data_IF_941603716955
#
_entry.id   IF_941603716955
#
_cell.length_a   1.000
_cell.length_b   1.000
_cell.length_c   1.000
_cell.angle_alpha   90.00
_cell.angle_beta   90.00
_cell.angle_gamma   90.00
#
_symmetry.space_group_name_H-M   'P 1'
#
loop_
_entity.id
_entity.type
_entity.pdbx_description
1 polymer ?
#
# COMPACT_ATOMS: atom_id res chain seq x y z
N UNK A 1 33.51 -57.99 15.80
CA UNK A 1 33.56 -55.98 15.25
C UNK A 1 32.85 -55.69 14.31
N UNK A 2 32.17 -54.19 14.41
CA UNK A 2 31.18 -53.93 13.50
C UNK A 2 31.97 -53.42 12.27
N UNK A 3 31.60 -53.53 11.04
CA UNK A 3 32.64 -52.86 9.60
C UNK A 3 31.76 -51.62 9.74
N UNK A 4 32.66 -50.95 10.25
CA UNK A 4 32.52 -49.25 10.17
C UNK A 4 32.89 -48.67 8.96
N UNK A 5 33.83 -49.36 8.15
CA UNK A 5 33.63 -48.94 6.24
C UNK A 5 32.67 -48.95 5.57
N UNK A 6 31.48 -50.12 6.26
CA UNK A 6 30.65 -50.42 4.83
C UNK A 6 29.27 -49.23 5.53
N UNK A 7 29.07 -48.86 6.73
CA UNK A 7 28.02 -47.62 7.12
C UNK A 7 29.05 -46.32 6.39
N UNK A 8 29.75 -46.11 6.26
CA UNK A 8 30.95 -44.96 6.12
C UNK A 8 30.56 -44.60 4.21
N UNK A 9 30.24 -45.74 3.63
CA UNK A 9 30.21 -45.98 2.04
C UNK A 9 28.94 -45.84 2.08
N UNK A 10 27.99 -46.20 2.67
CA UNK A 10 26.41 -46.28 2.78
C UNK A 10 26.20 -44.32 3.12
N UNK A 11 26.79 -44.13 4.63
CA UNK A 11 26.46 -42.40 4.74
C UNK A 11 26.85 -41.31 3.41
N UNK A 12 27.94 -42.07 2.30
CA UNK A 12 28.44 -40.75 1.99
C UNK A 12 27.73 -40.81 -0.07
N UNK A 13 27.14 -42.70 0.08
CA UNK A 13 26.24 -42.46 -0.56
C UNK A 13 24.99 -41.33 -0.73
N UNK A 14 24.62 -41.70 0.84
CA UNK A 14 22.94 -40.85 1.09
C UNK A 14 23.33 -39.55 1.61
N UNK A 15 24.34 -38.93 1.36
CA UNK A 15 24.76 -37.86 1.97
C UNK A 15 25.12 -36.99 0.59
N UNK A 16 25.52 -37.91 -0.34
CA UNK A 16 26.19 -37.04 -1.87
C UNK A 16 24.32 -37.00 -2.50
N UNK A 17 23.30 -37.79 -1.91
CA UNK A 17 21.94 -37.25 -2.60
C UNK A 17 21.22 -36.47 -2.45
N UNK A 18 21.72 -36.30 -0.84
CA UNK A 18 20.47 -35.72 -0.10
C UNK A 18 21.39 -33.43 -0.31
N UNK A 19 22.72 -33.71 -0.65
CA UNK A 19 23.33 -32.30 -1.59
C UNK A 19 22.98 -32.34 -2.68
N UNK A 20 22.40 -33.35 -3.83
CA UNK A 20 22.34 -32.95 -5.08
C UNK A 20 21.36 -31.34 -5.39
N UNK A 21 19.98 -31.17 -5.13
CA UNK A 21 19.47 -30.22 -5.39
C UNK A 21 20.02 -28.81 -4.71
N UNK A 22 21.36 -29.19 -4.07
CA UNK A 22 21.23 -27.59 -3.20
C UNK A 22 22.91 -27.28 -4.01
N UNK A 23 23.87 -28.51 -4.75
CA UNK A 23 24.17 -28.02 -6.31
C UNK A 23 23.78 -27.55 -7.10
N UNK A 24 22.38 -28.39 -7.76
CA UNK A 24 21.86 -27.54 -8.60
C UNK A 24 21.34 -26.16 -8.40
N UNK A 25 20.72 -25.65 -7.20
CA UNK A 25 20.71 -24.37 -6.57
C UNK A 25 22.09 -23.27 -6.81
N UNK A 26 23.45 -24.15 -6.95
CA UNK A 26 24.45 -23.16 -7.00
C UNK A 26 24.89 -22.83 -7.93
N UNK A 27 24.71 -23.82 -8.87
CA UNK A 27 24.74 -24.03 -10.55
C UNK A 27 23.94 -23.11 -11.04
N UNK A 28 22.56 -22.64 -10.68
CA UNK A 28 21.73 -21.96 -11.20
C UNK A 28 21.98 -20.37 -10.69
N UNK A 29 22.31 -20.33 -9.49
CA UNK A 29 22.75 -19.38 -9.06
C UNK A 29 24.12 -18.39 -10.17
N UNK A 30 25.12 -19.40 -10.18
CA UNK A 30 26.13 -19.28 -11.22
C UNK A 30 26.00 -18.58 -12.68
N UNK A 31 24.60 -19.61 -12.95
CA UNK A 31 24.13 -19.31 -14.86
C UNK A 31 23.82 -17.33 -14.83
N UNK A 32 23.05 -17.27 -13.27
CA UNK A 32 22.05 -15.91 -13.05
C UNK A 32 23.02 -14.76 -13.08
N UNK A 33 24.28 -14.98 -11.97
CA UNK A 33 25.41 -14.11 -12.03
C UNK A 33 25.90 -14.04 -13.36
N UNK A 34 26.39 -14.98 -13.83
CA UNK A 34 27.59 -14.95 -15.27
C UNK A 34 26.53 -13.78 -16.25
N UNK A 35 25.02 -14.26 -16.33
CA UNK A 35 24.14 -13.58 -17.21
C UNK A 35 23.84 -12.16 -16.73
N UNK A 36 23.83 -11.82 -15.92
CA UNK A 36 24.38 -10.73 -14.80
C UNK A 36 25.12 -9.60 -15.30
N UNK A 37 26.45 -10.08 -15.59
CA UNK A 37 27.58 -10.14 -15.48
C UNK A 37 27.49 -9.41 -16.77
N UNK A 38 27.13 -10.34 -17.94
CA UNK A 38 27.25 -9.60 -19.33
C UNK A 38 26.55 -9.26 -20.04
N UNK A 39 24.98 -8.61 -19.31
CA UNK A 39 24.23 -7.60 -18.99
C UNK A 39 24.73 -6.30 -18.95
N UNK A 40 25.45 -6.20 -17.79
CA UNK A 40 25.94 -4.92 -17.53
C UNK A 40 27.53 -4.90 -18.21
N UNK A 41 28.28 -5.79 -18.55
CA UNK A 41 29.15 -5.18 -20.07
C UNK A 41 28.52 -4.50 -20.80
N UNK A 42 27.36 -5.32 -21.55
CA UNK A 42 26.91 -5.07 -22.92
C UNK A 42 26.14 -3.21 -22.59
N UNK A 43 25.27 -3.48 -21.52
CA UNK A 43 24.90 -2.15 -20.98
C UNK A 43 26.14 -0.35 -21.31
N UNK A 44 27.50 -1.49 -20.78
CA UNK A 44 28.17 -0.22 -20.51
C UNK A 44 28.92 -0.10 -22.32
N UNK A 45 29.03 -0.78 -22.83
CA UNK A 45 29.39 -0.48 -24.20
C UNK A 45 28.30 0.00 -25.23
N UNK A 46 26.86 -0.24 -24.79
CA UNK A 46 26.38 0.81 -25.97
C UNK A 46 26.11 2.64 -25.58
N UNK A 47 26.34 2.36 -24.35
CA UNK A 47 27.19 3.97 -23.87
C UNK A 47 27.78 4.75 -24.52
N UNK A 48 29.06 3.78 -25.23
CA UNK A 48 30.00 4.62 -26.09
C UNK A 48 30.01 4.92 -27.67
N UNK A 49 28.51 4.35 -28.07
CA UNK A 49 28.15 4.95 -29.07
C UNK A 49 27.06 6.33 -29.73
N UNK A 50 26.57 5.80 -28.14
CA UNK A 50 25.34 7.27 -28.28
C UNK A 50 26.15 8.89 -27.90
N UNK A 51 27.05 8.81 -27.77
CA UNK A 51 27.65 10.02 -27.60
C UNK A 51 28.33 10.62 -29.62
N UNK A 52 27.93 10.54 -30.55
CA UNK A 52 28.11 10.86 -31.88
C UNK A 52 27.01 11.01 -32.45
N UNK A 53 26.32 11.04 -32.33
CA UNK A 53 24.87 11.63 -33.20
C UNK A 53 23.79 12.37 -32.10
N UNK A 54 24.71 13.48 -31.47
CA UNK A 54 23.54 14.27 -31.06
C UNK A 54 23.62 15.60 -31.42
N UNK A 55 24.87 16.16 -32.33
CA UNK A 55 24.78 17.11 -32.78
C UNK A 55 24.97 17.93 -33.77
N UNK A 56 23.57 16.54 -34.57
CA UNK A 56 22.99 17.27 -36.35
C UNK A 56 21.84 17.28 -36.14
N UNK A 57 20.57 17.67 -36.79
CA UNK A 57 18.94 17.54 -36.21
C UNK A 57 18.80 18.59 -35.25
N UNK A 58 19.49 20.08 -35.30
CA UNK A 58 18.23 21.37 -35.35
C UNK A 58 17.67 22.28 -36.49
N UNK A 59 16.59 21.44 -36.56
CA UNK A 59 15.92 22.63 -38.22
C UNK A 59 14.66 21.83 -38.19
N UNK A 60 13.49 22.46 -38.22
CA UNK A 60 12.60 22.68 -38.87
C UNK A 60 11.41 21.47 -37.78
N UNK A 61 9.72 21.86 -37.73
CA UNK A 61 8.63 22.42 -38.15
C UNK A 61 7.86 22.22 -36.99
N UNK A 62 7.22 23.17 -37.41
CA UNK A 62 5.60 23.39 -36.84
C UNK A 62 4.67 22.59 -37.87
N UNK A 63 3.81 21.89 -36.99
CA UNK A 63 2.63 22.40 -37.22
C UNK A 63 1.65 21.51 -36.17
N UNK A 64 0.22 21.48 -35.97
CA UNK A 64 -0.55 20.83 -35.20
C UNK A 64 -1.85 20.92 -36.16
N UNK A 65 -2.70 19.37 -36.35
CA UNK A 65 -4.15 19.65 -35.57
C UNK A 65 -4.98 17.94 -34.54
N UNK A 66 -5.01 17.94 -33.86
CA UNK A 66 -5.88 16.78 -33.19
C UNK A 66 -6.00 17.02 -31.34
N UNK A 67 -7.23 17.71 -31.63
CA UNK A 67 -7.74 18.14 -29.90
C UNK A 67 -8.72 17.03 -29.32
N UNK A 68 -8.67 15.82 -29.67
CA UNK A 68 -9.87 15.03 -29.21
C UNK A 68 -9.35 13.77 -29.15
N UNK A 69 -8.19 13.23 -29.13
CA UNK A 69 -7.43 11.93 -28.16
C UNK A 69 -6.35 12.08 -27.21
N UNK A 70 -6.42 13.36 -27.18
CA UNK A 70 -5.51 14.09 -25.74
C UNK A 70 -5.79 13.53 -24.56
N UNK A 71 -7.15 14.03 -24.04
CA UNK A 71 -8.01 13.40 -22.96
C UNK A 71 -7.82 12.39 -22.46
N UNK A 72 -8.20 11.49 -23.12
CA UNK A 72 -8.18 10.00 -22.88
C UNK A 72 -6.44 9.66 -22.60
N UNK A 73 -5.42 10.22 -23.64
CA UNK A 73 -3.68 9.80 -23.21
C UNK A 73 -3.43 10.59 -22.23
N UNK A 74 -3.64 11.68 -21.76
CA UNK A 74 -3.29 12.23 -20.72
C UNK A 74 -3.71 11.49 -19.38
N UNK A 75 -4.68 11.18 -18.70
CA UNK A 75 -4.99 10.32 -17.41
C UNK A 75 -4.78 8.98 -17.45
N UNK A 76 -4.49 8.53 -18.61
CA UNK A 76 -3.10 6.58 -18.52
C UNK A 76 -2.15 6.99 -18.64
N UNK A 77 -1.80 8.59 -19.22
CA UNK A 77 -0.43 8.56 -19.12
C UNK A 77 0.08 9.12 -17.27
N UNK A 78 -0.78 9.78 -16.96
CA UNK A 78 -0.32 10.63 -15.44
C UNK A 78 -0.76 9.01 -14.56
N UNK A 79 -1.83 8.09 -14.83
CA UNK A 79 -1.42 7.15 -14.08
C UNK A 79 -0.06 6.08 -14.33
N UNK A 80 0.13 5.83 -15.48
CA UNK A 80 1.77 5.32 -15.57
C UNK A 80 2.58 5.66 -14.77
N UNK A 81 3.10 7.39 -14.95
CA UNK A 81 3.87 8.11 -14.34
C UNK A 81 4.39 8.16 -13.04
N UNK A 82 3.53 7.56 -12.29
CA UNK A 82 3.67 6.96 -11.05
C UNK A 82 4.28 6.06 -10.46
N UNK A 83 4.63 5.48 -11.02
CA UNK A 83 5.70 4.20 -11.06
C UNK A 83 7.03 4.21 -11.33
N UNK A 84 7.51 5.65 -11.66
CA UNK A 84 8.59 5.95 -11.75
C UNK A 84 9.47 7.50 -11.21
N UNK A 85 9.54 7.07 -9.71
CA UNK A 85 10.82 7.83 -9.23
C UNK A 85 12.15 7.04 -8.50
N UNK A 86 13.14 7.53 -9.30
CA UNK A 86 14.42 6.88 -8.54
C UNK A 86 14.41 7.57 -7.50
N UNK A 87 15.06 6.70 -6.25
CA UNK A 87 15.64 6.67 -5.14
C UNK A 87 16.63 7.45 -5.13
N UNK A 88 16.28 9.09 -4.66
CA UNK A 88 17.83 9.59 -4.84
C UNK A 88 18.29 9.32 -3.44
N UNK A 89 19.62 9.16 -3.39
CA UNK A 89 20.66 9.17 -2.33
C UNK A 89 20.98 10.52 -1.94
N UNK A 90 21.74 10.13 -0.59
CA UNK A 90 21.80 11.99 0.36
C UNK A 90 22.91 12.43 -0.29
N UNK A 91 22.84 13.75 -0.65
CA UNK A 91 24.16 15.11 -0.28
C UNK A 91 23.67 16.09 0.78
N UNK A 92 25.16 15.53 1.88
CA UNK A 92 25.80 16.47 2.78
C UNK A 92 26.16 17.43 2.14
N UNK A 93 25.22 18.82 2.74
CA UNK A 93 26.18 19.90 2.77
C UNK A 93 26.09 21.04 3.52
N UNK A 94 27.15 21.71 4.12
CA UNK A 94 27.04 22.14 5.30
C UNK A 94 27.14 23.71 5.17
N UNK A 95 26.53 24.42 6.48
CA UNK A 95 26.33 26.12 6.98
C UNK A 95 25.81 26.79 6.03
N UNK A 96 25.24 27.96 6.82
CA UNK A 96 24.91 28.74 7.87
C UNK A 96 23.82 29.20 8.16
N UNK A 97 23.31 29.47 9.17
CA UNK A 97 22.51 30.24 9.92
C UNK A 97 22.73 30.74 11.12
N UNK A 98 22.21 32.21 11.53
CA UNK A 98 22.41 32.45 13.03
C UNK A 98 21.57 32.00 13.97
N UNK A 99 22.07 32.05 15.29
CA UNK A 99 21.19 31.98 16.44
C UNK A 99 19.91 32.68 16.41
N UNK A 100 18.81 32.41 16.81
CA UNK A 100 17.80 32.49 18.32
C UNK A 100 17.10 32.39 18.71
N UNK A 101 17.03 31.66 19.70
CA UNK A 101 15.62 31.21 20.58
C UNK A 101 16.11 32.61 21.64
N UNK A 102 14.67 32.56 22.32
CA UNK A 102 14.45 32.08 23.71
C UNK A 102 12.90 32.02 23.60
N UNK A 103 12.34 30.58 24.33
CA UNK A 103 11.43 30.89 25.28
C UNK A 103 10.29 30.94 25.68
N UNK A 104 9.36 30.12 25.73
CA UNK A 104 7.97 30.37 26.76
C UNK A 104 7.33 30.99 26.47
N UNK A 105 5.82 30.79 26.29
CA UNK A 105 4.87 31.06 27.19
C UNK A 105 3.42 29.68 26.74
N UNK A 106 3.23 28.97 28.43
CA UNK A 106 2.34 28.17 28.78
C UNK A 106 1.07 29.43 28.92
N UNK A 107 0.14 29.07 29.06
CA UNK A 107 -1.03 29.97 29.77
C UNK A 107 -2.36 29.40 28.71
N UNK A 108 -2.94 28.48 28.94
CA UNK A 108 -4.27 27.89 29.38
C UNK A 108 -5.42 29.10 29.37
N UNK A 109 -6.33 28.58 28.61
CA UNK A 109 -7.95 29.76 29.47
C UNK A 109 -8.84 28.06 28.45
N UNK A 110 -10.18 28.33 28.81
CA UNK A 110 -11.15 27.16 29.01
C UNK A 110 -12.39 27.55 28.17
N UNK A 111 -12.79 26.18 28.32
CA UNK A 111 -14.77 26.12 27.77
C UNK A 111 -15.17 25.95 26.69
N UNK A 112 -15.39 24.24 26.72
CA UNK A 112 -17.16 23.98 26.67
C UNK A 112 -17.96 24.14 25.63
N UNK A 113 -18.27 22.89 24.75
CA UNK A 113 -20.11 22.77 25.17
C UNK A 113 -20.45 21.27 24.43
N UNK A 114 -20.61 20.24 25.11
CA UNK A 114 -21.16 19.06 24.52
C UNK A 114 -22.18 19.22 23.24
N UNK A 115 -22.21 18.16 22.27
CA UNK A 115 -23.56 17.94 21.58
C UNK A 115 -23.49 16.13 21.68
N UNK A 116 -24.11 15.75 22.73
CA UNK A 116 -24.41 14.45 22.70
C UNK A 116 -24.91 13.57 21.22
N UNK A 117 -24.04 12.78 20.90
CA UNK A 117 -24.92 11.99 19.74
C UNK A 117 -25.50 10.83 20.19
N UNK A 118 -27.15 10.73 20.41
CA UNK A 118 -27.89 9.99 20.41
C UNK A 118 -27.46 8.49 20.33
N UNK A 119 -27.46 8.22 21.34
CA UNK A 119 -27.50 6.71 21.58
C UNK A 119 -28.54 6.19 21.04
N UNK A 120 -28.38 5.12 20.02
CA UNK A 120 -30.11 4.37 19.56
C UNK A 120 -29.91 3.46 20.70
N UNK A 121 -31.04 3.57 21.71
CA UNK A 121 -31.69 2.80 22.44
C UNK A 121 -32.60 1.46 21.72
N UNK A 122 -32.06 0.01 22.66
CA UNK A 122 -32.53 -1.34 21.94
C UNK A 122 -33.54 -1.37 22.35
N UNK A 123 -34.50 -1.16 21.74
CA UNK A 123 -35.89 -1.08 20.72
C UNK A 123 -35.94 -3.08 21.23
N UNK A 124 -36.13 -3.45 21.90
CA UNK A 124 -36.94 -5.04 22.15
C UNK A 124 -38.29 -4.78 21.71
N UNK A 125 -38.65 -5.71 21.92
CA UNK A 125 -40.03 -6.24 20.87
C UNK A 125 -40.53 -5.39 19.66
N UNK A 126 -40.76 -6.13 18.47
CA UNK A 126 -41.78 -6.35 17.68
C UNK A 126 -41.89 -7.84 17.34
N UNK A 127 -43.18 -8.14 18.21
CA UNK A 127 -43.48 -9.60 18.30
C UNK A 127 -44.49 -9.70 15.94
N UNK A 128 -43.86 -10.98 16.08
CA UNK A 128 -44.53 -11.49 15.24
C UNK A 128 -45.28 -12.55 16.06
N UNK A 129 -46.50 -12.40 16.03
CA UNK A 129 -47.95 -13.53 16.06
C UNK A 129 -47.53 -14.49 14.98
N UNK A 130 -46.39 -15.50 15.06
CA UNK A 130 -46.85 -16.85 14.64
C UNK A 130 -48.20 -17.95 14.96
N UNK A 131 -48.64 -18.56 14.20
CA UNK A 131 -49.82 -19.36 14.27
C UNK A 131 -48.91 -20.71 15.06
N UNK A 132 -49.54 -21.56 16.20
CA UNK A 132 -49.39 -22.04 16.53
C UNK A 132 -49.31 -23.70 15.73
N UNK A 133 -48.03 -24.54 15.68
CA UNK A 133 -47.68 -25.35 15.19
C UNK A 133 -49.01 -26.88 15.82
N UNK A 134 -49.62 -27.35 14.96
CA UNK A 134 -50.48 -28.86 15.53
C UNK A 134 -49.34 -29.27 16.20
N UNK A 135 -50.54 -29.97 17.80
CA UNK A 135 -49.66 -30.76 18.62
C UNK A 135 -49.93 -32.45 17.57
N UNK A 136 -49.20 -32.30 17.01
CA UNK A 136 -48.27 -34.29 16.55
C UNK A 136 -47.22 -34.86 17.43
N UNK A 137 -47.63 -35.96 18.29
CA UNK A 137 -46.90 -36.23 19.46
C UNK A 137 -45.83 -37.20 18.29
N UNK A 138 -44.71 -36.84 18.47
CA UNK A 138 -43.85 -37.72 17.70
C UNK A 138 -42.56 -37.85 18.65
N UNK A 139 -42.24 -39.01 18.66
CA UNK A 139 -41.67 -40.09 19.77
C UNK A 139 -40.06 -39.38 19.99
N UNK A 140 -39.71 -38.97 21.66
CA UNK A 140 -38.25 -38.29 21.70
C UNK A 140 -37.17 -39.34 21.61
N UNK A 141 -36.01 -39.20 20.18
CA UNK A 141 -35.04 -40.05 20.29
C UNK A 141 -34.43 -39.08 21.00
N UNK A 142 -33.52 -39.66 22.15
CA UNK A 142 -32.66 -39.09 22.59
C UNK A 142 -31.78 -38.44 22.02
N UNK A 143 -31.02 -37.51 22.08
CA UNK A 143 -29.85 -36.69 21.47
C UNK A 143 -28.89 -36.99 21.86
N UNK A 144 -27.54 -37.80 21.69
CA UNK A 144 -26.54 -37.63 21.86
C UNK A 144 -25.89 -36.54 22.47
N UNK A 145 -25.00 -36.29 24.11
CA UNK A 145 -24.36 -35.77 24.15
C UNK A 145 -23.88 -34.75 23.05
N UNK A 146 -24.33 -33.65 23.33
CA UNK A 146 -22.85 -32.79 22.97
C UNK A 146 -21.62 -32.53 23.46
N UNK A 147 -20.83 -33.12 22.90
CA UNK A 147 -19.42 -32.58 23.25
C UNK A 147 -19.19 -31.37 23.43
N UNK A 148 -18.79 -30.99 24.69
CA UNK A 148 -18.57 -29.71 25.20
C UNK A 148 -17.35 -29.21 24.40
N UNK A 149 -17.72 -28.17 23.48
CA UNK A 149 -16.77 -27.31 22.98
C UNK A 149 -15.35 -26.98 23.54
N UNK A 150 -14.55 -27.33 23.24
CA UNK A 150 -13.38 -26.33 23.91
C UNK A 150 -13.06 -25.17 23.37
N UNK A 151 -12.85 -23.80 24.54
CA UNK A 151 -13.21 -22.97 24.27
C UNK A 151 -11.44 -22.24 23.75
N UNK A 152 -12.39 -21.67 22.51
CA UNK A 152 -11.12 -21.37 21.88
C UNK A 152 -10.32 -19.97 23.41
N UNK A 153 -9.29 -19.81 23.16
CA UNK A 153 -8.58 -18.99 24.46
C UNK A 153 -8.13 -17.75 23.44
N UNK A 154 -8.45 -16.84 23.47
CA UNK A 154 -8.00 -15.55 22.23
C UNK A 154 -7.00 -14.90 23.18
N UNK A 155 -5.49 -14.82 22.64
CA UNK A 155 -4.30 -13.83 23.11
C UNK A 155 -4.36 -12.73 22.46
N UNK A 156 -4.49 -11.23 22.67
CA UNK A 156 -4.94 -10.27 22.53
C UNK A 156 -3.74 -9.82 22.87
N UNK A 157 -2.42 -9.48 22.02
CA UNK A 157 -1.64 -8.74 22.20
C UNK A 157 -1.49 -7.14 21.94
N UNK A 158 -1.43 -6.27 22.94
CA UNK A 158 -0.98 -4.84 22.68
C UNK A 158 0.25 -5.11 21.43
N UNK A 159 -0.04 -4.74 20.24
CA UNK A 159 0.80 -3.97 19.21
C UNK A 159 1.07 -2.62 19.17
N UNK A 160 2.37 -2.38 19.24
CA UNK A 160 2.76 -0.90 19.20
C UNK A 160 2.08 -0.23 17.58
N UNK A 161 1.75 0.74 17.35
CA UNK A 161 1.23 1.21 16.60
C UNK A 161 2.19 1.03 14.91
N UNK A 162 3.30 0.53 15.22
CA UNK A 162 4.59 0.57 14.11
C UNK A 162 3.98 -1.06 13.30
N UNK A 163 4.17 -2.01 14.66
CA UNK A 163 3.59 -3.40 14.29
C UNK A 163 2.32 -3.82 13.69
N UNK A 164 1.61 -2.99 14.62
CA UNK A 164 -0.27 -2.85 13.34
C UNK A 164 0.19 -2.44 11.95
N UNK A 165 0.22 -1.68 12.09
CA UNK A 165 1.31 -1.15 10.18
C UNK A 165 1.53 -2.02 9.07
N UNK A 166 2.66 -2.63 9.88
CA UNK A 166 3.40 -3.79 8.82
C UNK A 166 2.55 -5.14 9.02
N UNK A 167 2.16 -5.28 10.05
CA UNK A 167 1.14 -6.35 9.84
C UNK A 167 0.06 -6.20 8.30
N UNK A 168 -1.23 -4.97 8.58
CA UNK A 168 -1.79 -4.49 7.52
C UNK A 168 -0.92 -4.52 6.03
N UNK A 169 -0.02 -4.17 6.55
CA UNK A 169 0.89 -4.07 4.87
C UNK A 169 1.19 -5.47 4.31
N UNK A 170 1.25 -6.45 5.14
CA UNK A 170 1.36 -7.99 4.70
C UNK A 170 0.17 -8.25 4.18
N UNK A 171 -1.04 -7.84 5.11
CA UNK A 171 -2.56 -8.41 4.95
C UNK A 171 -2.62 -7.83 3.17
N UNK A 172 -2.54 -6.13 2.89
CA UNK A 172 -2.56 -6.07 1.55
C UNK A 172 -1.91 -6.71 0.57
N UNK A 173 -0.33 -6.98 0.79
CA UNK A 173 0.55 -7.56 -0.18
C UNK A 173 -0.43 -8.91 -0.61
N UNK A 174 -1.26 -9.66 0.20
CA UNK A 174 -1.33 -11.19 0.04
C UNK A 174 -2.95 -10.79 -0.70
N UNK A 175 -4.06 -9.92 0.09
CA UNK A 175 -5.01 -9.87 -0.37
C UNK A 175 -5.41 -9.10 -1.47
N UNK A 176 -4.48 -8.25 -1.88
CA UNK A 176 -5.33 -6.23 -2.42
C UNK A 176 -6.29 -6.29 -1.79
N UNK A 177 -6.40 -5.81 -0.71
CA UNK A 177 -8.01 -5.77 0.15
C UNK A 177 -7.86 -4.05 0.18
N UNK A 178 -8.99 -3.08 -0.69
CA UNK A 178 -8.62 -2.22 -0.61
C UNK A 178 -8.69 -1.31 0.75
N UNK A 179 -9.47 -2.12 2.04
CA UNK A 179 -9.60 -1.64 3.34
C UNK A 179 -8.55 -1.55 3.85
N UNK A 180 -7.52 -2.46 3.64
CA UNK A 180 -6.15 -2.45 4.51
C UNK A 180 -5.47 -1.06 3.77
N UNK A 181 -5.32 -0.85 2.40
CA UNK A 181 -5.02 0.22 1.67
C UNK A 181 -5.00 1.48 2.63
N UNK A 182 -6.49 1.39 2.90
CA UNK A 182 -7.25 2.50 3.09
C UNK A 182 -6.44 3.06 4.72
N UNK A 183 -6.68 1.89 5.43
CA UNK A 183 -6.36 2.08 6.67
C UNK A 183 -5.29 2.55 6.93
N UNK A 184 -4.24 1.85 6.21
CA UNK A 184 -2.69 2.37 5.87
C UNK A 184 -2.49 4.00 5.38
N UNK A 185 -3.05 4.39 4.80
CA UNK A 185 -3.02 6.01 3.77
C UNK A 185 -3.64 6.67 4.80
N UNK A 186 -4.83 6.67 5.51
CA UNK A 186 -5.65 7.18 7.29
C UNK A 186 -4.38 7.42 8.05
N UNK A 187 -3.99 5.89 8.21
CA UNK A 187 -2.96 5.70 9.50
C UNK A 187 -1.76 7.07 9.12
N UNK A 188 -1.28 6.98 8.49
CA UNK A 188 0.17 7.72 7.53
C UNK A 188 -0.20 9.18 7.13
N UNK A 189 -1.31 9.47 7.47
CA UNK A 189 -1.66 10.72 6.93
C UNK A 189 -1.86 11.55 8.06
N UNK A 190 -2.60 11.05 9.19
CA UNK A 190 -3.22 11.55 10.32
C UNK A 190 -1.84 11.70 11.54
N UNK A 191 -0.93 10.71 11.16
CA UNK A 191 0.66 11.32 11.61
C UNK A 191 1.87 12.07 10.82
N UNK A 192 0.95 12.70 9.80
CA UNK A 192 2.02 13.69 9.01
C UNK A 192 2.71 12.98 8.41
N UNK A 193 2.92 11.55 7.81
CA UNK A 193 3.90 10.84 7.22
C UNK A 193 2.91 10.83 5.73
N UNK A 194 3.01 11.98 5.04
CA UNK A 194 2.41 12.13 3.85
C UNK A 194 2.90 11.13 2.59
N UNK A 195 4.63 11.14 2.66
CA UNK A 195 5.04 10.30 1.69
C UNK A 195 4.12 8.43 1.52
N UNK A 196 3.92 8.32 2.86
CA UNK A 196 3.34 7.20 2.74
C UNK A 196 2.13 6.90 2.69
N UNK A 197 1.16 8.05 2.76
CA UNK A 197 -0.04 7.94 3.20
C UNK A 197 -0.46 8.41 1.49
N UNK A 198 0.20 8.68 0.57
CA UNK A 198 0.17 9.19 -0.91
C UNK A 198 0.32 8.07 -1.36
N UNK A 199 1.49 7.05 -1.12
CA UNK A 199 1.55 5.46 -1.33
C UNK A 199 0.47 4.45 -1.49
N UNK A 200 -0.18 4.46 0.17
CA UNK A 200 -1.11 3.89 -0.04
C UNK A 200 -2.73 4.22 -0.28
N UNK A 201 -2.49 5.65 -0.75
CA UNK A 201 -3.77 6.11 -1.27
C UNK A 201 -3.87 5.66 -2.72
N UNK A 202 -2.37 5.64 -3.22
CA UNK A 202 -2.05 5.29 -4.74
C UNK A 202 -2.90 3.93 -4.48
N UNK A 203 -1.95 2.94 -3.85
CA UNK A 203 -2.34 1.29 -4.05
C UNK A 203 -3.68 1.17 -3.68
N UNK A 204 -4.44 1.61 -3.07
CA UNK A 204 -5.98 1.47 -2.99
C UNK A 204 -6.91 2.16 -4.17
N UNK A 205 -6.61 3.24 -4.84
CA UNK A 205 -6.74 3.66 -6.44
C UNK A 205 -6.37 2.57 -7.41
N UNK A 206 -5.73 1.89 -7.22
CA UNK A 206 -4.83 1.28 -8.28
C UNK A 206 -5.87 -0.16 -7.95
N UNK A 207 -6.34 -0.76 -7.17
CA UNK A 207 -7.41 -1.81 -7.04
C UNK A 207 -8.63 -1.47 -6.85
N UNK A 208 -9.11 -0.20 -6.53
CA UNK A 208 -10.26 0.68 -7.01
C UNK A 208 -10.42 2.04 -7.28
N UNK A 209 -10.49 2.53 -8.16
CA UNK A 209 -10.64 4.19 -8.64
C UNK A 209 -11.85 4.55 -8.31
N UNK A 210 -12.99 4.32 -7.90
CA UNK A 210 -14.16 4.65 -7.41
C UNK A 210 -14.08 5.39 -6.01
N UNK A 211 -13.32 4.76 -5.29
CA UNK A 211 -13.57 4.78 -3.88
C UNK A 211 -12.75 6.37 -3.47
N UNK A 212 -13.62 7.18 -3.17
CA UNK A 212 -13.18 8.63 -3.22
C UNK A 212 -11.97 9.54 -2.11
N UNK A 213 -12.73 8.60 -1.07
CA UNK A 213 -11.70 8.43 0.21
C UNK A 213 -10.02 8.39 -0.47
N UNK A 214 -9.70 7.04 -0.95
CA UNK A 214 -8.32 7.65 -1.49
C UNK A 214 -7.73 8.06 -2.47
N UNK A 215 -8.81 8.84 -3.40
CA UNK A 215 -8.22 10.08 -4.13
C UNK A 215 -8.21 11.44 -2.86
N UNK A 216 -9.21 11.66 -2.31
CA UNK A 216 -8.89 12.93 -1.61
C UNK A 216 -7.73 12.65 -0.62
N UNK A 217 -7.43 11.97 0.25
CA UNK A 217 -5.93 11.00 1.02
C UNK A 217 -5.25 11.71 -0.44
N UNK A 218 -5.04 11.16 -1.38
CA UNK A 218 -3.74 11.16 -2.18
C UNK A 218 -3.69 12.85 -2.49
N UNK A 219 -4.46 12.79 -2.92
CA UNK A 219 -4.51 14.47 -3.27
C UNK A 219 -3.88 15.38 -2.06
N UNK A 220 -4.34 15.21 -0.82
CA UNK A 220 -3.59 16.20 0.52
C UNK A 220 -2.36 15.59 0.74
N UNK A 221 -2.05 14.62 0.46
CA UNK A 221 -0.50 14.36 0.75
C UNK A 221 0.04 14.77 -0.11
N UNK A 222 -0.09 15.04 -1.36
CA UNK A 222 0.76 15.69 -2.52
C UNK A 222 0.93 16.88 -1.85
N UNK A 223 -0.44 17.78 -1.97
CA UNK A 223 -0.58 19.01 -1.67
C UNK A 223 0.57 19.74 -0.25
N UNK A 224 0.35 18.53 0.70
CA UNK A 224 1.00 18.61 2.08
C UNK A 224 2.70 18.34 2.03
N UNK A 225 2.96 17.47 1.01
CA UNK A 225 4.63 17.42 0.19
C UNK A 225 4.82 18.55 0.09
N UNK A 226 4.42 19.94 -0.74
CA UNK A 226 4.66 20.83 -1.73
C UNK A 226 4.40 20.91 -2.87
N UNK A 227 3.98 19.45 -3.45
CA UNK A 227 3.56 19.57 -5.12
C UNK A 227 2.32 19.99 -4.95
N UNK A 228 1.52 21.51 -4.87
CA UNK A 228 0.58 21.99 -4.90
C UNK A 228 -0.14 22.28 -5.86
N UNK A 229 0.96 22.51 -7.30
CA UNK A 229 0.34 22.33 -8.47
C UNK A 229 -0.50 20.92 -9.04
N UNK A 230 0.44 19.84 -8.66
CA UNK A 230 0.02 18.78 -9.38
C UNK A 230 -1.32 18.08 -8.57
N UNK A 231 -1.54 18.62 -6.64
CA UNK A 231 -1.93 18.23 -6.60
C UNK A 231 -3.46 19.00 -7.16
N UNK A 232 -3.43 20.28 -7.04
CA UNK A 232 -4.37 20.79 -7.93
C UNK A 232 -5.09 20.07 -9.26
N UNK A 233 -4.05 20.27 -9.76
CA UNK A 233 -4.51 19.49 -11.64
C UNK A 233 -5.17 18.27 -10.82
N UNK A 234 -4.57 16.87 -10.15
CA UNK A 234 -5.18 15.94 -10.31
C UNK A 234 -6.72 16.34 -9.77
N UNK A 235 -6.97 17.04 -8.56
CA UNK A 235 -8.19 17.26 -8.22
C UNK A 235 -9.27 17.68 -9.02
N UNK A 236 -9.03 18.98 -9.79
CA UNK A 236 -9.57 19.05 -11.31
C UNK A 236 -10.11 18.39 -11.99
N UNK A 237 -9.19 17.13 -12.34
CA UNK A 237 -9.48 16.38 -13.04
C UNK A 237 -10.10 15.24 -12.59
N UNK A 238 -9.91 15.07 -11.33
CA UNK A 238 -11.14 14.08 -10.22
C UNK A 238 -12.69 14.22 -9.99
N UNK A 239 -12.26 15.76 -10.26
CA UNK A 239 -14.11 16.41 -10.32
C UNK A 239 -14.98 16.55 -11.51
N UNK A 240 -13.95 16.43 -12.29
CA UNK A 240 -14.57 16.67 -14.02
C UNK A 240 -15.10 15.11 -13.83
N UNK A 241 -14.55 14.28 -13.61
CA UNK A 241 -14.76 12.82 -13.97
C UNK A 241 -15.66 12.33 -13.06
N UNK A 242 -15.35 12.58 -11.20
CA UNK A 242 -16.55 11.90 -10.56
C UNK A 242 -17.71 12.97 -10.12
N UNK A 243 -17.54 14.04 -10.38
CA UNK A 243 -18.75 14.86 -9.51
C UNK A 243 -18.66 15.51 -8.53
N UNK A 244 -17.71 14.49 -7.91
CA UNK A 244 -17.56 14.82 -6.41
C UNK A 244 -17.58 15.92 -5.79
N UNK A 245 -18.79 15.89 -4.77
CA UNK A 245 -18.77 17.00 -4.14
C UNK A 245 -17.45 17.70 -2.69
N UNK A 246 -17.62 16.50 -1.99
CA UNK A 246 -16.52 16.57 -1.09
C UNK A 246 -15.23 17.49 -2.25
N UNK A 247 -14.66 16.61 -3.33
CA UNK A 247 -13.18 17.20 -4.12
C UNK A 247 -13.95 18.89 -4.23
N UNK A 248 -15.10 19.15 -4.86
CA UNK A 248 -15.29 20.28 -5.21
C UNK A 248 -14.99 21.11 -3.74
N UNK A 249 -15.47 20.98 -2.68
CA UNK A 249 -15.17 21.32 -0.83
C UNK A 249 -13.63 21.48 -0.74
N UNK A 250 -13.49 20.46 -1.21
CA UNK A 250 -11.34 20.47 -1.17
C UNK A 250 -10.94 21.75 -1.92
N UNK A 251 -11.23 21.42 -3.36
CA UNK A 251 -10.51 22.15 -3.65
C UNK A 251 -10.49 24.04 -3.36
N UNK A 252 -11.92 24.43 -2.88
CA UNK A 252 -12.12 25.40 -2.47
C UNK A 252 -10.92 25.71 -0.85
N UNK A 253 -11.09 24.43 -0.39
CA UNK A 253 -9.74 24.52 0.70
C UNK A 253 -8.73 24.76 0.85
N UNK A 254 -8.64 24.38 -0.47
CA UNK A 254 -6.73 24.76 -0.92
C UNK A 254 -6.67 25.98 -2.01
N UNK A 255 -7.50 26.76 -2.32
CA UNK A 255 -7.49 28.31 -2.90
C UNK A 255 -6.82 29.01 -1.85
#
# INVERSE_FOLDING_TARGET
>A
MHDIHLLEKQWEAYNKKRKRPLYLALLSLLVVLSALYTFVTWKKNRHASAKEQITVVQAESKSSPGKKMLSKVIIDKTIDRLDTYPAAKPKESTQDYPVAAPASMAESSPVEVVEDIPILKEESSVGYNRPAPPKNVIHVKKKPPMKKRKKIKLKIFETTSVSAYKDVERRFKLSHDIDDALFLARGYYRHGNYKKAEYWALQANKVDNTVEESWLIFIKSKYNLGQKSEAKHILESYIRKSGSVAARKLMKKLK
#
